data_IF_369475474630
#
_entry.id   IF_369475474630
#
_cell.length_a   1.000
_cell.length_b   1.000
_cell.length_c   1.000
_cell.angle_alpha   90.00
_cell.angle_beta   90.00
_cell.angle_gamma   90.00
#
_symmetry.space_group_name_H-M   'P 1'
#
loop_
_entity.id
_entity.type
_entity.pdbx_description
1 polymer ?
#
# COMPACT_ATOMS: atom_id res chain seq x y z
N UNK A 1 -16.09 10.32 -1.31
CA UNK A 1 -15.24 10.05 -0.59
C UNK A 1 -13.90 11.21 -0.96
N UNK A 2 -13.94 11.96 0.15
CA UNK A 2 -12.64 12.86 -0.17
C UNK A 2 -11.58 12.59 -1.28
N UNK A 3 -11.17 13.28 -1.90
CA UNK A 3 -10.21 13.33 -3.40
C UNK A 3 -8.72 12.99 -2.86
N UNK A 4 -8.26 13.51 -1.19
CA UNK A 4 -7.42 13.30 -1.09
C UNK A 4 -7.34 12.10 -0.15
N UNK A 5 -8.35 11.24 0.07
CA UNK A 5 -8.56 10.14 0.94
C UNK A 5 -8.81 8.89 -0.01
N UNK A 6 -9.44 9.16 -1.50
CA UNK A 6 -9.27 8.33 -2.41
C UNK A 6 -7.82 8.12 -2.94
N UNK A 7 -6.84 8.96 -3.48
CA UNK A 7 -5.66 8.83 -3.83
C UNK A 7 -4.90 8.44 -2.90
N UNK A 8 -4.57 8.36 -1.09
CA UNK A 8 -4.10 8.00 -0.28
C UNK A 8 -4.09 5.76 -0.43
N UNK A 9 -5.47 5.89 -0.33
CA UNK A 9 -6.11 4.56 -0.52
C UNK A 9 -5.51 3.86 -1.63
N UNK A 10 -5.91 4.67 -2.53
CA UNK A 10 -5.62 3.17 -4.03
C UNK A 10 -3.57 3.51 -4.07
N UNK A 11 -3.12 4.44 -3.59
CA UNK A 11 -1.81 4.68 -3.59
C UNK A 11 -1.25 3.52 -2.58
N UNK A 12 -1.59 3.52 -1.37
CA UNK A 12 -1.57 2.06 -0.29
C UNK A 12 -2.05 0.95 -1.02
N UNK A 13 -3.17 0.61 -1.40
CA UNK A 13 -3.52 -0.48 -2.32
C UNK A 13 -2.24 -0.93 -2.97
N UNK A 14 -1.86 -0.06 -3.94
CA UNK A 14 -0.94 -0.21 -5.15
C UNK A 14 0.21 -1.07 -5.01
N UNK A 15 0.92 -0.21 -4.02
CA UNK A 15 2.22 -0.14 -2.96
C UNK A 15 1.70 -1.93 -2.29
N UNK A 16 0.95 -2.20 -1.76
CA UNK A 16 1.16 -3.58 -0.97
C UNK A 16 0.87 -4.56 -2.23
N UNK A 17 0.01 -4.22 -3.19
CA UNK A 17 -0.13 -5.49 -4.36
C UNK A 17 1.09 -5.73 -4.94
N UNK A 18 1.89 -4.64 -5.04
CA UNK A 18 3.09 -4.71 -5.95
C UNK A 18 4.11 -4.90 -5.01
N UNK A 19 3.86 -4.59 -3.76
CA UNK A 19 5.20 -5.25 -2.65
C UNK A 19 4.96 -6.57 -2.69
N UNK A 20 3.84 -7.27 -2.24
CA UNK A 20 3.20 -8.84 -2.36
C UNK A 20 3.69 -9.31 -3.31
N UNK A 21 3.20 -9.04 -5.56
CA UNK A 21 3.42 -9.65 -6.15
C UNK A 21 5.13 -9.73 -6.39
N UNK A 22 5.45 -8.67 -6.44
CA UNK A 22 7.50 -8.79 -6.71
C UNK A 22 7.52 -9.05 -5.59
N UNK A 23 7.85 -9.37 -4.27
CA UNK A 23 8.26 -10.26 -2.95
C UNK A 23 8.64 -11.28 -3.07
N UNK A 24 7.16 -11.88 -3.27
CA UNK A 24 7.05 -13.21 -3.09
C UNK A 24 7.92 -13.72 -4.59
N UNK A 25 7.31 -13.24 -5.63
CA UNK A 25 8.07 -13.82 -7.52
C UNK A 25 9.84 -13.59 -6.94
N UNK A 26 10.42 -12.44 -6.44
CA UNK A 26 11.66 -12.43 -6.76
C UNK A 26 12.29 -13.45 -5.43
N UNK A 27 11.36 -13.62 -4.55
CA UNK A 27 11.84 -14.78 -3.26
C UNK A 27 11.77 -16.13 -3.84
N UNK A 28 10.97 -16.24 -4.68
CA UNK A 28 10.72 -17.73 -5.67
C UNK A 28 12.03 -18.35 -6.73
N UNK A 29 12.05 -16.98 -7.19
CA UNK A 29 12.83 -16.90 -8.47
C UNK A 29 14.79 -16.99 -7.91
N UNK A 30 14.96 -17.25 -6.42
CA UNK A 30 16.06 -16.93 -5.67
C UNK A 30 16.74 -15.84 -5.92
N UNK A 31 16.00 -14.56 -6.03
CA UNK A 31 16.68 -13.08 -6.21
C UNK A 31 16.68 -12.43 -4.64
N UNK A 32 17.58 -11.80 -4.44
CA UNK A 32 17.88 -11.54 -3.22
C UNK A 32 17.39 -10.19 -2.86
N UNK A 33 16.75 -9.43 -3.75
CA UNK A 33 16.01 -8.13 -3.61
C UNK A 33 14.10 -8.53 -3.15
N UNK A 34 14.00 -9.58 -2.67
CA UNK A 34 12.64 -9.96 -2.74
C UNK A 34 12.07 -9.27 -1.51
N UNK A 35 13.48 -9.42 -0.16
CA UNK A 35 13.19 -8.51 0.92
C UNK A 35 13.07 -7.31 1.32
N UNK A 36 13.18 -6.36 0.20
CA UNK A 36 13.27 -4.65 -0.34
C UNK A 36 11.85 -4.50 -0.93
N UNK A 37 11.52 -5.68 -1.63
CA UNK A 37 10.39 -5.06 -2.30
C UNK A 37 8.82 -5.64 -0.83
N UNK A 38 9.43 -6.60 -0.32
CA UNK A 38 8.41 -6.27 1.07
C UNK A 38 8.17 -5.37 1.39
N UNK A 39 9.23 -4.24 1.87
CA UNK A 39 9.17 -3.29 2.67
C UNK A 39 8.55 -2.43 2.22
N UNK A 40 7.97 -2.62 0.69
CA UNK A 40 6.76 -1.46 0.03
C UNK A 40 5.56 -1.58 1.28
N UNK A 41 5.05 -3.46 1.34
CA UNK A 41 3.69 -3.38 1.78
C UNK A 41 3.40 -2.70 3.70
N UNK A 42 4.35 -2.69 4.19
CA UNK A 42 4.28 -1.51 5.41
C UNK A 42 3.82 -0.02 5.09
N UNK A 43 4.45 0.30 3.83
CA UNK A 43 4.35 1.75 3.83
C UNK A 43 2.76 1.39 2.84
N UNK A 44 2.65 0.92 2.06
CA UNK A 44 1.29 0.40 1.89
C UNK A 44 -0.20 0.49 2.81
N UNK A 45 0.56 0.07 3.78
CA UNK A 45 -0.84 -0.44 4.70
C UNK A 45 -0.87 1.41 5.53
N UNK A 46 0.05 2.18 5.46
CA UNK A 46 0.36 3.31 6.34
C UNK A 46 -0.46 3.84 5.75
N UNK A 47 -0.43 3.76 4.35
CA UNK A 47 -1.10 4.82 3.13
C UNK A 47 -2.63 4.56 3.03
N UNK A 48 -3.26 3.13 3.34
CA UNK A 48 -4.52 2.73 2.97
C UNK A 48 -5.18 3.14 4.50
N UNK A 49 -4.87 3.13 5.80
CA UNK A 49 -4.95 3.70 6.81
C UNK A 49 -4.97 5.14 7.07
N UNK A 50 -4.55 6.24 5.72
CA UNK A 50 -4.45 7.21 6.14
C UNK A 50 -5.58 7.33 5.24
N UNK A 51 -5.73 6.69 3.84
CA UNK A 51 -6.83 7.40 2.87
C UNK A 51 -7.98 6.73 3.42
N UNK A 52 -8.37 5.64 4.46
CA UNK A 52 -9.64 5.57 4.49
C UNK A 52 -9.84 6.59 6.00
N UNK A 53 -9.30 6.97 7.06
CA UNK A 53 -9.43 7.95 7.86
C UNK A 53 -9.54 9.32 7.78
N UNK A 54 -8.96 9.60 6.54
CA UNK A 54 -9.30 11.00 5.85
C UNK A 54 -10.45 10.79 5.24
N UNK A 55 -11.19 9.60 4.50
CA UNK A 55 -12.65 9.47 3.92
C UNK A 55 -13.54 9.50 4.71
N UNK A 56 -13.21 8.65 5.97
CA UNK A 56 -13.98 9.11 7.19
C UNK A 56 -14.48 10.38 8.07
N UNK A 57 -13.00 10.84 8.35
CA UNK A 57 -12.82 12.73 8.47
C UNK A 57 -13.90 13.34 8.19
N UNK A 58 -13.62 13.16 6.70
CA UNK A 58 -14.56 14.00 5.26
C UNK A 58 -15.72 13.85 5.30
N UNK A 59 -16.25 12.63 6.04
CA UNK A 59 -17.92 12.15 6.05
C UNK A 59 -18.54 12.88 6.83
N UNK A 60 -17.81 12.98 8.53
CA UNK A 60 -18.14 13.77 9.65
C UNK A 60 -18.62 15.19 9.90
N UNK A 61 -17.65 15.50 9.08
CA UNK A 61 -17.79 17.20 8.54
C UNK A 61 -19.39 17.04 7.52
#
# INVERSE_FOLDING_TARGET
MHKLGVIFTLLGLALSVAGLIVGFWEMVNGAEEGEAWLMLVPFGFVGLLLGVTLTQLSRKQ
#
